data_IF_274156261487
#
_entry.id   IF_274156261487
#
_cell.length_a   1.000
_cell.length_b   1.000
_cell.length_c   1.000
_cell.angle_alpha   90.00
_cell.angle_beta   90.00
_cell.angle_gamma   90.00
#
_symmetry.space_group_name_H-M   'P 1'
#
loop_
_entity.id
_entity.type
_entity.pdbx_description
1 polymer ?
#
# COMPACT_ATOMS: atom_id res chain seq x y z
N UNK A 1 14.05 3.73 -2.37
CA UNK A 1 15.25 4.78 -1.46
C UNK A 1 14.19 5.53 -0.93
N UNK A 2 13.41 6.08 -1.59
CA UNK A 2 12.66 7.44 -0.85
C UNK A 2 11.46 7.02 -0.05
N UNK A 3 10.90 6.24 -0.10
CA UNK A 3 10.04 5.41 0.88
C UNK A 3 10.92 5.16 2.09
N UNK A 4 12.00 4.64 2.05
CA UNK A 4 12.79 4.19 3.39
C UNK A 4 13.31 5.76 4.00
N UNK A 5 13.44 6.60 3.07
CA UNK A 5 14.40 7.77 3.63
C UNK A 5 13.45 9.21 4.20
N UNK A 6 12.42 9.25 3.11
CA UNK A 6 11.63 10.12 3.06
C UNK A 6 10.44 10.03 3.35
N UNK A 7 9.61 8.67 3.59
CA UNK A 7 8.06 8.25 3.72
C UNK A 7 7.42 9.02 2.50
N UNK A 8 8.20 8.75 0.99
CA UNK A 8 7.32 8.94 -0.09
C UNK A 8 7.20 7.78 -0.92
N UNK A 9 6.16 7.70 -0.99
CA UNK A 9 5.91 6.14 -1.43
C UNK A 9 5.46 6.55 -3.03
N UNK A 10 4.89 7.76 -3.25
CA UNK A 10 4.74 7.81 -4.55
C UNK A 10 6.00 7.36 -5.91
N UNK A 11 7.00 7.13 -5.49
CA UNK A 11 7.44 6.37 -7.07
C UNK A 11 7.33 4.80 -6.84
N UNK A 12 6.59 4.45 -5.56
CA UNK A 12 6.72 3.03 -5.88
C UNK A 12 5.52 2.83 -6.28
N UNK A 13 3.82 3.37 -6.06
CA UNK A 13 2.61 3.27 -6.75
C UNK A 13 2.79 3.98 -8.36
N UNK A 14 3.83 4.76 -8.75
CA UNK A 14 4.18 4.71 -10.29
C UNK A 14 5.37 4.05 -10.73
N UNK A 15 5.81 3.49 -10.27
CA UNK A 15 6.77 2.08 -10.76
C UNK A 15 5.68 0.94 -10.83
N UNK A 16 4.92 0.82 -9.77
CA UNK A 16 3.83 -0.52 -9.85
C UNK A 16 2.95 -0.49 -10.94
N UNK A 17 2.46 0.90 -11.13
CA UNK A 17 1.86 0.95 -12.18
C UNK A 17 2.31 0.71 -14.03
N UNK A 18 3.33 1.79 -14.05
CA UNK A 18 4.07 2.02 -15.01
C UNK A 18 4.57 0.63 -15.65
N UNK A 19 5.01 -0.27 -14.89
CA UNK A 19 5.87 -1.64 -14.98
C UNK A 19 5.43 -2.97 -14.58
N UNK A 20 4.73 -2.87 -13.16
CA UNK A 20 4.53 -4.21 -13.17
C UNK A 20 2.99 -4.72 -13.35
N UNK A 21 2.16 -3.59 -13.24
CA UNK A 21 0.49 -3.71 -13.34
C UNK A 21 0.76 -3.46 -15.49
N UNK A 22 0.98 -2.66 -16.30
CA UNK A 22 1.38 -2.82 -17.29
C UNK A 22 1.56 -3.93 -18.28
N UNK A 23 1.89 -5.13 -17.64
CA UNK A 23 2.51 -6.50 -18.44
C UNK A 23 1.33 -7.22 -18.19
N UNK A 24 0.48 -7.03 -16.85
CA UNK A 24 -0.61 -7.98 -16.54
C UNK A 24 -1.60 -7.50 -17.90
N UNK A 25 -2.05 -8.88 -18.24
CA UNK A 25 -2.84 -9.17 -19.44
C UNK A 25 -4.51 -8.08 -18.72
N UNK A 26 -5.18 -7.63 -19.64
CA UNK A 26 -6.60 -7.71 -19.61
C UNK A 26 -7.47 -9.10 -19.71
N UNK A 27 -6.55 -10.23 -19.54
CA UNK A 27 -7.27 -11.53 -18.78
C UNK A 27 -7.20 -11.87 -17.88
N UNK A 28 -5.67 -11.53 -17.16
CA UNK A 28 -5.16 -11.46 -15.51
C UNK A 28 -6.05 -10.25 -14.94
N UNK A 29 -7.29 -9.46 -15.01
CA UNK A 29 -8.26 -8.41 -14.64
C UNK A 29 -9.33 -9.45 -14.12
N UNK A 30 -9.32 -10.16 -14.23
CA UNK A 30 -10.77 -11.12 -14.64
C UNK A 30 -10.18 -12.13 -12.56
N UNK A 31 -8.59 -12.17 -12.55
CA UNK A 31 -8.46 -12.69 -11.33
C UNK A 31 -7.98 -11.59 -10.24
N UNK A 32 -7.69 -10.23 -10.48
CA UNK A 32 -6.73 -8.93 -9.84
C UNK A 32 -8.17 -9.17 -8.71
N UNK A 33 -7.37 -8.73 -7.59
CA UNK A 33 -7.86 -8.46 -6.56
C UNK A 33 -7.12 -7.72 -5.47
N UNK A 34 -7.25 -7.70 -3.90
CA UNK A 34 -6.16 -6.76 -2.70
C UNK A 34 -4.82 -7.81 -2.80
N UNK A 35 -4.98 -9.17 -3.31
CA UNK A 35 -3.74 -10.16 -2.40
C UNK A 35 -2.93 -9.68 -3.85
N UNK A 36 -3.09 -9.67 -5.24
CA UNK A 36 -2.27 -9.27 -6.36
C UNK A 36 -1.25 -8.42 -6.20
N UNK A 37 -2.26 -7.02 -5.79
CA UNK A 37 -1.39 -5.65 -5.27
C UNK A 37 -0.60 -5.98 -4.49
N UNK A 38 -1.13 -6.54 -3.10
CA UNK A 38 0.03 -7.14 -2.24
C UNK A 38 1.06 -7.72 -2.32
N UNK A 39 0.60 -8.42 -3.19
CA UNK A 39 1.92 -9.25 -3.81
C UNK A 39 3.20 -8.36 -4.55
N UNK A 40 2.41 -7.58 -5.76
CA UNK A 40 2.93 -6.93 -5.90
C UNK A 40 4.11 -5.98 -5.50
N UNK A 41 3.68 -5.20 -4.35
CA UNK A 41 4.35 -4.21 -3.25
C UNK A 41 5.13 -4.92 -2.46
N UNK A 42 4.77 -6.27 -2.33
CA UNK A 42 5.84 -7.19 -1.27
C UNK A 42 7.00 -7.32 -2.27
N UNK A 43 7.23 -8.07 -3.17
CA UNK A 43 8.34 -8.23 -4.23
C UNK A 43 9.20 -7.06 -4.20
N UNK A 44 8.64 -5.79 -4.52
CA UNK A 44 9.38 -4.56 -4.84
C UNK A 44 10.01 -4.26 -3.05
N UNK A 45 9.94 -4.75 -1.76
CA UNK A 45 9.96 -4.59 -1.04
C UNK A 45 10.18 -4.99 -0.06
N UNK A 46 11.05 -6.64 -0.60
CA UNK A 46 11.37 -7.45 0.10
C UNK A 46 12.84 -7.38 0.32
N UNK A 47 13.11 -7.08 1.41
CA UNK A 47 14.22 -6.58 2.48
C UNK A 47 14.43 -7.21 3.73
N UNK A 48 14.60 -8.46 3.87
CA UNK A 48 15.27 -9.13 5.16
C UNK A 48 16.36 -9.16 6.09
N UNK A 49 17.34 -8.79 4.90
CA UNK A 49 18.49 -7.99 5.69
C UNK A 49 18.17 -6.45 6.22
N UNK A 50 17.90 -5.69 6.23
CA UNK A 50 17.22 -4.84 7.01
C UNK A 50 15.83 -4.72 7.49
N UNK A 51 14.45 -5.41 7.24
CA UNK A 51 13.33 -5.48 8.24
C UNK A 51 13.06 -6.70 8.70
N UNK A 52 12.47 -7.15 9.58
CA UNK A 52 11.71 -7.96 9.86
C UNK A 52 10.14 -7.75 8.88
N UNK A 53 9.33 -8.27 7.99
CA UNK A 53 8.36 -8.03 7.45
C UNK A 53 7.47 -9.05 8.20
N UNK A 54 6.66 -8.42 8.02
CA UNK A 54 5.25 -9.49 8.24
C UNK A 54 4.47 -9.19 7.71
N UNK A 55 3.33 -9.81 7.05
CA UNK A 55 2.17 -9.92 6.47
C UNK A 55 1.23 -10.35 7.56
N UNK A 56 1.34 -10.86 8.67
CA UNK A 56 0.25 -11.32 9.64
C UNK A 56 0.56 -12.14 10.79
N UNK A 57 1.20 -10.28 11.70
CA UNK A 57 1.22 -10.59 12.92
C UNK A 57 0.07 -10.33 13.64
N UNK A 58 -0.30 -10.98 14.39
CA UNK A 58 -1.79 -11.20 15.42
C UNK A 58 -1.54 -10.04 16.63
N UNK A 59 -1.51 -8.74 16.54
CA UNK A 59 -1.65 -7.83 17.34
C UNK A 59 -2.69 -7.37 17.08
N UNK A 60 -3.85 -8.25 18.18
CA UNK A 60 -4.41 -7.81 18.64
C UNK A 60 -6.05 -8.57 17.93
N UNK A 61 -5.77 -9.92 16.71
CA UNK A 61 -6.70 -10.56 16.34
C UNK A 61 -6.68 -9.45 15.14
N UNK A 62 -5.95 -8.85 14.56
CA UNK A 62 -5.69 -8.23 13.35
C UNK A 62 -4.56 -7.94 12.43
N UNK A 63 -5.45 -8.40 11.14
CA UNK A 63 -4.19 -8.47 10.36
C UNK A 63 -3.68 -6.92 9.21
N UNK A 64 -2.68 -6.73 9.40
CA UNK A 64 -2.55 -5.76 8.71
C UNK A 64 -1.60 -5.91 7.06
N UNK A 65 -1.89 -5.82 5.66
CA UNK A 65 -1.27 -6.18 4.52
C UNK A 65 0.18 -6.27 4.98
N UNK A 66 0.80 -5.08 4.96
CA UNK A 66 1.75 -5.12 5.14
C UNK A 66 2.66 -4.57 6.00
N UNK A 67 3.72 -4.96 7.05
CA UNK A 67 4.50 -4.10 7.97
C UNK A 67 5.80 -4.28 7.81
N UNK A 68 6.91 -3.40 7.53
CA UNK A 68 8.11 -3.93 7.50
C UNK A 68 8.65 -2.80 8.97
N UNK A 69 9.00 -3.55 10.11
CA UNK A 69 9.94 -3.42 10.86
C UNK A 69 11.52 -3.48 10.81
N UNK A 70 12.03 -1.87 11.24
CA UNK A 70 13.60 -2.36 11.12
C UNK A 70 14.45 -3.27 12.53
N UNK A 71 14.92 -3.93 11.54
CA UNK A 71 16.00 -4.76 12.61
C UNK A 71 16.85 -4.32 13.66
N UNK A 72 16.73 -5.10 14.96
CA UNK A 72 17.06 -4.33 16.07
C UNK A 72 18.73 -3.95 16.13
N UNK A 73 19.46 -4.80 15.20
CA UNK A 73 20.46 -4.56 14.71
C UNK A 73 20.77 -3.45 13.80
N UNK A 74 19.73 -2.94 12.76
CA UNK A 74 20.08 -2.58 11.91
C UNK A 74 19.35 -0.64 12.16
N UNK A 75 19.39 -0.61 13.69
CA UNK A 75 18.57 0.86 13.87
C UNK A 75 19.56 1.85 14.14
N UNK A 76 20.88 1.89 13.65
CA UNK A 76 21.50 2.97 13.48
C UNK A 76 21.59 3.42 12.06
N UNK A 77 20.41 2.94 11.15
CA UNK A 77 20.15 3.80 9.95
C UNK A 77 18.92 4.58 10.20
N UNK A 78 19.16 5.98 9.48
CA UNK A 78 18.08 6.78 9.84
C UNK A 78 16.83 6.69 8.59
N UNK A 79 15.74 5.43 8.85
CA UNK A 79 15.19 4.88 7.75
C UNK A 79 13.49 4.86 8.48
N UNK A 80 12.77 4.85 8.32
CA UNK A 80 11.29 4.66 8.82
C UNK A 80 10.95 2.88 8.88
N UNK A 81 10.44 2.51 9.82
CA UNK A 81 9.45 1.15 10.11
C UNK A 81 8.04 1.88 8.77
N UNK A 82 7.97 1.02 8.29
CA UNK A 82 6.61 0.99 7.19
C UNK A 82 5.71 0.13 7.33
N UNK A 83 4.10 0.42 7.72
CA UNK A 83 2.80 0.21 7.75
C UNK A 83 2.12 0.51 6.12
N UNK A 84 1.69 -0.85 5.28
CA UNK A 84 1.01 -0.66 4.61
C UNK A 84 -0.36 -1.40 4.41
N UNK A 85 -1.38 -0.35 4.49
CA UNK A 85 -2.57 -0.56 4.04
C UNK A 85 -3.16 -1.21 2.56
N UNK A 86 -3.59 -2.38 2.17
CA UNK A 86 -3.96 -2.20 0.71
C UNK A 86 -5.67 -2.27 0.42
N UNK A 87 -6.34 -1.76 -0.45
CA UNK A 87 -7.64 -2.17 -1.05
C UNK A 87 -7.18 -2.13 -2.25
N UNK A 88 -8.36 -2.64 -3.05
CA UNK A 88 -8.42 -2.91 -4.47
C UNK A 88 -9.73 -2.16 -5.19
N UNK A 89 -10.23 -1.60 -5.84
CA UNK A 89 -11.17 -1.33 -6.59
C UNK A 89 -11.27 -2.00 -7.72
N UNK A 90 -12.39 -2.24 -8.34
CA UNK A 90 -12.69 -3.04 -10.13
C UNK A 90 -12.72 -1.75 -10.71
N UNK A 91 -12.35 -2.15 -11.82
CA UNK A 91 -12.62 -0.92 -12.63
C UNK A 91 -14.17 -0.90 -13.00
N UNK A 92 -15.21 -2.14 -13.01
CA UNK A 92 -16.56 -2.15 -12.79
C UNK A 92 -17.13 -1.52 -11.74
N UNK A 93 -16.39 -1.61 -10.77
CA UNK A 93 -16.76 -0.73 -9.41
C UNK A 93 -17.02 0.66 -9.82
N UNK A 94 -15.62 1.18 -10.15
CA UNK A 94 -15.40 1.90 -10.26
C UNK A 94 -15.97 2.56 -11.59
N UNK A 95 -16.85 1.93 -12.20
CA UNK A 95 -17.55 2.64 -13.21
C UNK A 95 -16.68 3.28 -14.51
N UNK A 96 -15.68 2.72 -14.72
CA UNK A 96 -14.34 3.25 -15.55
C UNK A 96 -13.86 1.95 -16.58
N UNK A 97 -13.45 1.82 -17.98
CA UNK A 97 -12.55 1.41 -18.66
C UNK A 97 -11.16 1.77 -18.33
N UNK A 98 -10.26 0.45 -18.16
CA UNK A 98 -8.65 1.25 -18.61
C UNK A 98 -7.94 2.80 -18.42
N UNK A 99 -8.56 2.24 -20.29
CA UNK A 99 -8.30 4.02 -20.49
C UNK A 99 -9.21 4.97 -19.93
N UNK A 100 -10.13 4.95 -19.59
CA UNK A 100 -10.68 6.05 -18.86
C UNK A 100 -9.92 6.38 -17.79
N UNK A 101 -9.59 5.37 -16.89
CA UNK A 101 -9.01 5.64 -15.23
C UNK A 101 -7.77 6.03 -15.81
N UNK A 102 -7.00 5.67 -16.81
CA UNK A 102 -5.15 5.94 -17.02
C UNK A 102 -5.40 7.87 -17.26
N UNK A 103 -6.21 7.75 -18.22
CA UNK A 103 -6.31 9.30 -18.47
C UNK A 103 -6.68 10.82 -18.09
N UNK A 104 -7.49 9.92 -16.47
CA UNK A 104 -7.93 10.47 -15.26
C UNK A 104 -6.94 11.74 -14.39
N UNK A 105 -7.53 12.55 -14.04
CA UNK A 105 -6.39 13.37 -13.24
C UNK A 105 -6.46 12.72 -12.22
N UNK A 106 -5.35 12.76 -11.05
CA UNK A 106 -5.29 12.05 -9.59
C UNK A 106 -6.67 12.87 -8.85
N UNK A 107 -6.75 14.05 -8.65
CA UNK A 107 -7.36 14.42 -8.16
C UNK A 107 -9.15 14.11 -8.55
N UNK A 108 -9.53 14.10 -9.93
CA UNK A 108 -10.66 13.09 -9.62
C UNK A 108 -10.96 12.03 -9.70
N UNK A 109 -9.85 11.34 -9.55
CA UNK A 109 -9.97 9.68 -8.92
C UNK A 109 -9.92 9.79 -7.42
N UNK A 110 -9.32 10.41 -6.78
CA UNK A 110 -9.42 10.31 -5.36
C UNK A 110 -11.01 10.85 -5.07
N UNK A 111 -11.57 11.74 -5.80
CA UNK A 111 -13.29 12.11 -5.83
C UNK A 111 -13.89 10.89 -5.91
N UNK A 112 -13.68 9.97 -6.43
CA UNK A 112 -14.37 9.06 -6.92
C UNK A 112 -15.28 8.32 -5.28
N UNK A 113 -17.00 8.07 -5.59
CA UNK A 113 -17.50 7.50 -4.32
C UNK A 113 -16.72 6.09 -3.81
N UNK A 114 -16.42 5.46 -4.45
CA UNK A 114 -15.62 4.09 -4.07
C UNK A 114 -14.04 4.27 -3.67
N UNK A 115 -13.81 4.99 -4.13
CA UNK A 115 -12.18 5.45 -3.82
C UNK A 115 -12.38 6.13 -2.86
N UNK A 116 -12.69 6.89 -2.16
CA UNK A 116 -13.22 7.42 -1.17
C UNK A 116 -13.64 6.47 0.06
N UNK A 117 -14.59 5.71 -0.02
CA UNK A 117 -14.94 4.74 0.59
C UNK A 117 -14.01 3.75 0.80
N UNK A 118 -13.34 3.08 -0.18
CA UNK A 118 -12.11 2.32 0.76
C UNK A 118 -10.63 2.68 0.72
N UNK A 119 -10.31 3.84 0.16
CA UNK A 119 -9.23 4.57 1.17
C UNK A 119 -9.81 5.32 2.43
N UNK A 120 -11.04 5.80 3.12
CA UNK A 120 -11.36 5.60 4.24
C UNK A 120 -11.12 4.23 5.22
N UNK A 121 -11.72 3.10 4.71
CA UNK A 121 -11.20 1.77 5.40
C UNK A 121 -10.05 1.76 5.40
N UNK A 122 -9.21 2.03 4.57
CA UNK A 122 -7.47 1.41 4.41
C UNK A 122 -7.21 2.40 5.75
N UNK A 123 -7.31 3.87 5.56
CA UNK A 123 -6.87 5.03 6.39
C UNK A 123 -7.32 4.24 8.25
N UNK A 124 -8.58 3.59 8.24
CA UNK A 124 -9.48 3.31 9.60
C UNK A 124 -8.31 2.19 10.10
N UNK A 125 -8.13 1.27 9.44
CA UNK A 125 -7.58 -0.24 9.60
C UNK A 125 -6.02 -0.04 9.88
N UNK A 126 -5.09 1.36 9.15
CA UNK A 126 -3.74 1.27 9.08
C UNK A 126 -3.65 2.20 10.46
N UNK A 127 -4.64 3.34 10.57
CA UNK A 127 -4.37 4.06 12.10
C UNK A 127 -4.60 2.85 13.51
N UNK A 128 -6.08 2.06 13.56
CA UNK A 128 -6.01 1.17 14.26
C UNK A 128 -4.86 0.68 14.66
N UNK A 129 -4.03 -0.04 13.80
CA UNK A 129 -3.20 -1.15 13.98
C UNK A 129 -1.56 -0.15 14.08
N UNK A 130 -1.37 1.39 13.91
CA UNK A 130 -0.47 1.76 13.50
C UNK A 130 -0.22 1.99 15.62
N UNK A 131 -1.53 2.30 15.96
CA UNK A 131 -1.53 2.33 17.31
C UNK A 131 -1.36 1.34 18.28
N UNK A 132 -1.54 -0.05 18.04
CA UNK A 132 -1.27 -0.94 18.68
C UNK A 132 0.08 -1.44 18.62
N UNK A 133 0.47 -1.03 17.17
CA UNK A 133 2.45 -0.93 16.94
C UNK A 133 2.75 -0.21 17.82
N UNK A 134 2.47 1.16 18.17
CA UNK A 134 3.35 2.10 18.61
C UNK A 134 3.00 1.93 20.27
N UNK A 135 2.02 1.07 20.74
CA UNK A 135 1.99 0.79 22.37
C UNK A 135 2.82 -0.10 22.25
N UNK A 136 2.93 -1.35 21.36
CA UNK A 136 4.08 -2.17 22.17
C UNK A 136 5.43 -2.21 21.45
N UNK A 137 6.09 -0.97 21.14
CA UNK A 137 6.76 -0.54 20.34
C UNK A 137 7.69 1.10 20.12
N UNK A 138 7.20 1.48 21.53
CA UNK A 138 7.23 2.77 21.00
C UNK A 138 8.09 3.74 21.03
N UNK A 139 9.38 2.67 20.21
CA UNK A 139 10.99 3.41 19.77
C UNK A 139 10.91 3.42 17.91
N UNK A 140 9.41 2.57 17.49
CA UNK A 140 9.05 2.66 16.43
C UNK A 140 9.28 4.06 15.39
N UNK A 141 9.86 4.56 14.24
CA UNK A 141 9.38 5.09 13.40
C UNK A 141 8.67 5.00 12.39
N UNK A 142 7.33 4.66 13.07
CA UNK A 142 6.39 4.18 11.92
C UNK A 142 6.18 5.76 10.93
N UNK A 143 6.03 4.80 9.75
CA UNK A 143 5.03 5.63 8.87
C UNK A 143 4.11 5.11 7.62
N UNK A 144 2.90 5.35 8.36
CA UNK A 144 1.45 4.62 7.61
C UNK A 144 0.95 4.76 6.60
N UNK A 145 0.68 3.83 5.86
CA UNK A 145 0.10 4.41 4.29
C UNK A 145 -1.05 4.03 3.72
N UNK A 146 -2.08 4.40 3.57
CA UNK A 146 -3.36 3.88 2.62
C UNK A 146 -3.15 3.63 1.35
N UNK A 147 -3.24 2.23 0.50
CA UNK A 147 -3.35 2.25 -0.75
C UNK A 147 -4.30 1.48 -1.64
N UNK A 148 -4.88 2.58 -2.66
CA UNK A 148 -5.96 1.71 -3.36
C UNK A 148 -5.95 1.49 -4.46
N UNK A 149 -5.55 0.53 -4.81
CA UNK A 149 -5.35 -0.07 -6.76
C UNK A 149 -7.01 0.11 -7.35
N UNK A 150 -6.69 0.65 -8.24
CA UNK A 150 -8.27 0.93 -9.31
C UNK A 150 -7.46 -0.04 -10.81
N UNK A 151 -8.17 -1.36 -10.21
CA UNK A 151 -7.45 -2.02 -11.26
C UNK A 151 -6.31 -2.23 -11.49
N UNK A 152 -5.13 -2.53 -12.11
CA UNK A 152 -4.03 -2.44 -12.59
C UNK A 152 -3.33 -0.77 -13.38
N UNK A 153 -4.76 0.19 -13.65
CA UNK A 153 -4.34 0.79 -14.13
C UNK A 153 -3.87 2.36 -13.45
N UNK A 154 -4.30 2.35 -12.26
CA UNK A 154 -3.94 3.80 -11.32
C UNK A 154 -3.95 2.97 -9.71
N UNK A 155 -3.15 3.50 -9.02
CA UNK A 155 -3.50 4.12 -7.80
C UNK A 155 -3.53 5.30 -6.89
N UNK A 156 -4.85 5.02 -5.79
CA UNK A 156 -4.83 6.28 -4.85
C UNK A 156 -3.88 6.26 -4.14
N UNK A 157 -3.33 6.75 -3.07
CA UNK A 157 -2.54 6.79 -1.59
C UNK A 157 -2.83 7.72 -0.73
N UNK A 158 -2.31 7.73 0.38
CA UNK A 158 -2.71 8.53 1.69
C UNK A 158 -1.35 8.65 2.23
N UNK A 159 -0.87 9.40 3.22
CA UNK A 159 -0.02 9.19 4.01
C UNK A 159 -0.46 9.71 5.26
N UNK A 160 0.04 8.87 6.37
CA UNK A 160 -0.92 9.27 7.72
C UNK A 160 -0.24 9.64 8.97
#
# INVERSE_FOLDING_TARGET
QELYTQGDIQPLCDFVVNHYFKILSNRDYVWANELTVKTAFLTLLYNDNLYIMDSETEIDRRYTDLTMIIRPDKRRFEIFDILIEFKYVSLSEARLTGDEARNMDQTDLDQLPCIKASMNAAIGQANQYAKALNQKYPELRLKSFAVVAVGFDRISWNVL
#
